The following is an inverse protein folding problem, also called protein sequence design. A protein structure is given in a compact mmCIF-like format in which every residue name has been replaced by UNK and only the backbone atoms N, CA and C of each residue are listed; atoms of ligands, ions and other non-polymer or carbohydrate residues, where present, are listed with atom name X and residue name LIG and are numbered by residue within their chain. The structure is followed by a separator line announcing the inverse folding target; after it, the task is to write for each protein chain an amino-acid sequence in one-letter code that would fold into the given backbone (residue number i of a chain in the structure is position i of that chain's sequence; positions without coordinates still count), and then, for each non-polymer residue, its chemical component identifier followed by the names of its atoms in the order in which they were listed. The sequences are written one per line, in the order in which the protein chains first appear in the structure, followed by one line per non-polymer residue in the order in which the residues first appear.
data_IF_797639565174
#
_entry.id   IF_797639565174
#
_cell.length_a   1.000
_cell.length_b   1.000
_cell.length_c   1.000
_cell.angle_alpha   90.00
_cell.angle_beta   90.00
_cell.angle_gamma   90.00
#
_symmetry.space_group_name_H-M   'P 1'
#
loop_
_entity.id
_entity.type
_entity.pdbx_description
1 polymer ?
#
# COMPACT_ATOMS: atom_id res chain seq x y z
N UNK A 1 -25.52 9.98 8.62
CA UNK A 1 -24.19 10.22 7.60
C UNK A 1 -23.08 11.02 8.33
N UNK A 2 -22.34 10.47 8.79
CA UNK A 2 -21.07 11.37 9.43
C UNK A 2 -20.39 12.04 7.93
N UNK A 3 -20.25 13.42 8.00
CA UNK A 3 -19.03 13.85 7.06
C UNK A 3 -17.39 13.52 7.09
N UNK A 4 -16.76 12.37 6.74
CA UNK A 4 -14.88 11.76 7.20
C UNK A 4 -14.31 12.98 7.33
N UNK A 5 -14.62 13.70 6.35
CA UNK A 5 -14.11 14.78 6.06
C UNK A 5 -13.90 16.30 7.18
N UNK A 6 -14.80 16.28 7.38
CA UNK A 6 -15.39 17.70 8.72
C UNK A 6 -15.13 16.72 9.89
N UNK A 7 -14.95 15.95 10.44
CA UNK A 7 -15.13 15.23 11.70
C UNK A 7 -14.23 14.17 11.78
N UNK A 8 -12.79 14.00 11.93
CA UNK A 8 -12.25 13.02 11.56
C UNK A 8 -11.82 12.39 12.87
N UNK A 9 -12.03 13.48 14.16
CA UNK A 9 -11.73 12.39 15.53
C UNK A 9 -12.38 13.18 16.32
N UNK A 10 -13.35 12.03 17.58
CA UNK A 10 -14.32 12.67 18.81
C UNK A 10 -13.92 12.17 19.91
N UNK A 11 -13.72 12.92 21.06
CA UNK A 11 -12.77 12.52 22.20
C UNK A 11 -14.04 12.33 22.69
N UNK A 12 -14.16 11.00 22.97
CA UNK A 12 -15.05 10.04 23.97
C UNK A 12 -14.82 10.20 25.52
N UNK A 13 -13.50 9.75 26.00
CA UNK A 13 -13.44 10.41 27.69
C UNK A 13 -11.45 10.13 27.85
N UNK A 14 -10.97 10.90 28.77
CA UNK A 14 -9.82 10.61 28.53
C UNK A 14 -8.72 10.72 27.68
N UNK A 15 -8.53 9.45 27.29
CA UNK A 15 -7.08 9.11 26.54
C UNK A 15 -8.14 8.34 25.52
N UNK A 16 -9.42 8.28 25.33
CA UNK A 16 -10.06 7.37 24.38
C UNK A 16 -10.64 8.26 23.50
N UNK A 17 -10.62 7.88 22.31
CA UNK A 17 -10.96 8.80 20.80
C UNK A 17 -12.02 7.70 19.92
N UNK A 18 -12.87 8.20 19.11
CA UNK A 18 -13.15 7.70 17.60
C UNK A 18 -13.05 8.16 16.87
N UNK A 19 -12.05 7.12 16.05
CA UNK A 19 -11.69 8.15 14.34
C UNK A 19 -12.48 7.64 13.56
N UNK A 20 -12.97 8.74 13.05
CA UNK A 20 -14.43 8.24 11.32
C UNK A 20 -12.64 8.30 10.34
N UNK A 21 -12.99 7.05 9.79
CA UNK A 21 -12.51 6.52 8.13
C UNK A 21 -13.23 6.61 7.08
N UNK A 22 -12.55 6.82 5.97
CA UNK A 22 -13.68 6.49 4.80
C UNK A 22 -13.11 4.84 4.35
N UNK A 23 -14.87 3.96 4.33
CA UNK A 23 -14.05 2.88 3.87
C UNK A 23 -13.13 2.93 2.57
N UNK A 24 -12.42 1.57 2.52
CA UNK A 24 -11.58 1.16 1.45
C UNK A 24 -12.12 -0.07 1.22
N UNK A 25 -11.89 -0.77 -0.33
CA UNK A 25 -11.81 -2.19 -0.86
C UNK A 25 -10.21 -2.21 -0.22
N UNK A 26 -10.11 -3.83 -0.23
CA UNK A 26 -8.89 -4.35 0.24
C UNK A 26 -8.25 -4.94 -1.30
N UNK A 27 -7.30 -4.06 -1.86
CA UNK A 27 -6.70 -4.87 -2.94
C UNK A 27 -6.87 -6.05 -3.33
N UNK A 28 -7.36 -6.44 -4.99
CA UNK A 28 -7.13 -8.15 -5.29
C UNK A 28 -7.10 -7.85 -6.86
N UNK A 29 -6.28 -8.84 -7.43
CA UNK A 29 -6.05 -8.61 -8.82
C UNK A 29 -7.67 -9.24 -9.67
N UNK A 30 -8.77 -9.39 -9.33
CA UNK A 30 -9.93 -9.63 -9.39
C UNK A 30 -10.61 -8.20 -9.75
N UNK A 31 -10.37 -7.35 -9.03
CA UNK A 31 -10.90 -6.38 -8.65
C UNK A 31 -10.60 -5.62 -10.57
N UNK A 32 -11.23 -4.96 -11.06
CA UNK A 32 -11.91 -4.32 -12.27
C UNK A 32 -10.60 -3.17 -12.43
N UNK A 33 -9.66 -3.32 -13.38
CA UNK A 33 -8.15 -2.31 -13.71
C UNK A 33 -9.07 -0.49 -13.14
N UNK A 34 -8.40 -0.07 -12.47
CA UNK A 34 -8.92 1.27 -11.67
C UNK A 34 -8.31 2.35 -12.42
N UNK A 35 -6.57 2.32 -12.35
CA UNK A 35 -5.67 3.44 -12.99
C UNK A 35 -4.45 2.59 -13.13
N UNK A 36 -4.07 3.30 -14.51
CA UNK A 36 -2.95 3.34 -14.34
C UNK A 36 -1.73 4.37 -13.99
N UNK A 37 -2.41 5.48 -13.90
CA UNK A 37 -1.70 7.00 -13.14
C UNK A 37 -1.73 6.55 -11.69
N UNK A 38 -1.24 7.20 -11.05
CA UNK A 38 -1.39 7.63 -9.34
C UNK A 38 -0.23 7.19 -8.42
N UNK A 39 0.00 7.60 -7.05
CA UNK A 39 1.05 7.52 -6.55
C UNK A 39 0.98 6.62 -5.18
N UNK A 40 1.67 6.31 -5.00
CA UNK A 40 1.59 5.53 -3.08
C UNK A 40 2.82 5.69 -2.28
N UNK A 41 2.77 5.67 -1.03
CA UNK A 41 3.91 5.47 -0.48
C UNK A 41 4.52 4.25 -0.28
N UNK A 42 4.08 3.58 -0.81
CA UNK A 42 4.73 1.51 -0.39
C UNK A 42 5.95 1.98 -1.38
N UNK A 43 7.31 1.23 -0.67
CA UNK A 43 8.44 1.14 -1.00
C UNK A 43 9.10 2.90 -0.90
N UNK A 44 8.01 3.79 -0.41
CA UNK A 44 8.92 5.15 -0.37
C UNK A 44 9.19 5.65 1.37
N UNK A 45 7.78 5.00 1.85
CA UNK A 45 8.05 5.10 3.55
C UNK A 45 8.11 3.76 4.39
N UNK A 46 7.47 3.20 3.83
CA UNK A 46 7.60 1.67 4.48
C UNK A 46 7.07 0.23 2.96
N UNK A 47 7.21 -0.81 4.03
CA UNK A 47 7.00 -2.07 3.05
C UNK A 47 6.70 -2.71 3.95
N UNK A 48 6.05 -4.08 3.33
CA UNK A 48 5.17 -5.44 4.66
C UNK A 48 6.86 -6.56 4.26
N UNK A 49 6.66 -7.42 5.53
CA UNK A 49 7.46 -8.79 5.20
C UNK A 49 6.28 -9.79 5.92
N UNK A 50 5.98 -10.64 5.13
CA UNK A 50 4.19 -11.40 5.46
C UNK A 50 5.08 -12.84 6.66
N UNK A 51 4.00 -13.30 7.02
CA UNK A 51 4.33 -14.34 7.83
C UNK A 51 5.33 -15.38 7.65
N UNK A 52 5.54 -15.96 6.32
CA UNK A 52 6.74 -16.54 5.92
C UNK A 52 7.84 -15.81 5.29
N UNK A 53 7.99 -14.75 5.06
CA UNK A 53 9.21 -13.94 5.55
C UNK A 53 9.08 -13.33 3.94
N UNK A 54 8.28 -13.54 3.22
CA UNK A 54 7.97 -12.79 1.69
C UNK A 54 7.76 -10.95 1.79
N UNK A 55 8.53 -10.62 1.76
CA UNK A 55 8.61 -9.24 1.11
C UNK A 55 8.04 -8.79 0.23
N UNK A 56 7.17 -7.32 0.53
CA UNK A 56 5.86 -6.73 -0.37
C UNK A 56 6.21 -5.29 -0.12
N UNK A 57 5.50 -4.72 -1.26
CA UNK A 57 5.95 -3.43 -1.29
C UNK A 57 5.27 -2.72 -0.49
N UNK A 58 3.96 -3.29 0.15
CA UNK A 58 3.29 -2.88 1.27
C UNK A 58 2.09 -3.58 2.04
N UNK A 59 1.46 -2.95 2.98
CA UNK A 59 0.53 -3.85 3.98
C UNK A 59 -0.78 -4.52 3.14
N UNK A 60 -0.92 -3.49 2.16
CA UNK A 60 -2.52 -3.59 1.27
C UNK A 60 -1.64 -4.91 1.00
N UNK A 61 -0.57 -5.82 0.47
CA UNK A 61 -0.15 -7.06 -0.28
C UNK A 61 -0.29 -7.96 0.56
N UNK A 62 -0.89 -8.33 0.83
CA UNK A 62 -1.14 -9.64 2.19
C UNK A 62 -1.08 -11.04 1.26
N UNK A 63 -1.83 -11.03 0.22
CA UNK A 63 -1.67 -12.30 -0.38
C UNK A 63 0.05 -12.06 -1.45
N UNK A 64 0.92 -11.68 -1.29
CA UNK A 64 2.01 -11.40 -1.99
C UNK A 64 1.45 -11.48 -3.24
N UNK A 65 0.95 -10.90 -4.20
CA UNK A 65 0.80 -10.07 -5.61
C UNK A 65 2.21 -9.56 -6.03
N UNK A 66 2.59 -8.82 -5.44
CA UNK A 66 3.99 -8.16 -5.88
C UNK A 66 5.04 -8.88 -4.79
N UNK A 67 5.13 -10.23 -4.85
CA UNK A 67 6.43 -10.50 -4.26
C UNK A 67 8.17 -10.09 -4.64
N UNK A 68 8.87 -9.41 -3.68
CA UNK A 68 10.16 -8.59 -3.74
C UNK A 68 11.15 -9.54 -3.16
N UNK A 69 10.94 -10.59 -2.68
CA UNK A 69 12.30 -11.33 -2.03
C UNK A 69 12.02 -12.26 -1.14
N UNK A 70 12.24 -12.90 -0.49
CA UNK A 70 11.87 -13.45 0.97
C UNK A 70 13.38 -13.10 2.00
N UNK A 71 13.32 -12.72 3.12
CA UNK A 71 14.29 -12.59 3.96
C UNK A 71 14.79 -14.02 4.84
N UNK A 72 13.90 -14.64 4.63
CA UNK A 72 14.82 -16.24 4.89
C UNK A 72 16.25 -16.62 3.76
N UNK A 73 15.73 -16.39 2.90
CA UNK A 73 16.70 -16.46 1.46
C UNK A 73 18.15 -15.33 1.26
N UNK A 74 17.92 -14.29 1.78
CA UNK A 74 18.48 -12.99 1.21
C UNK A 74 17.94 -11.67 2.38
N UNK A 75 19.45 -10.98 2.57
CA UNK A 75 19.51 -10.24 2.99
C UNK A 75 18.44 -8.67 2.36
N UNK A 76 17.52 -8.00 3.76
CA UNK A 76 17.17 -7.18 3.49
C UNK A 76 16.58 -6.26 2.20
N UNK A 77 18.31 -5.56 2.48
CA UNK A 77 18.74 -4.61 1.75
C UNK A 77 18.89 -4.63 0.02
N UNK A 78 19.62 -5.98 -0.18
CA UNK A 78 19.52 -6.34 -1.94
C UNK A 78 17.95 -6.45 -2.05
N UNK A 79 16.90 -7.02 -1.46
CA UNK A 79 15.67 -6.87 -1.88
C UNK A 79 15.60 -5.78 -2.41
N UNK A 80 15.09 -5.11 -1.60
CA UNK A 80 14.67 -3.24 -1.70
C UNK A 80 15.46 -2.71 -2.91
N UNK A 81 16.90 -3.42 -3.03
CA UNK A 81 17.49 -2.57 -3.64
C UNK A 81 17.27 -3.62 -5.46
N UNK A 82 16.86 -4.15 -5.22
CA UNK A 82 16.31 -5.25 -6.61
C UNK A 82 15.52 -4.11 -7.24
N UNK A 83 15.95 -4.57 -8.89
CA UNK A 83 15.07 -4.13 -10.06
C UNK A 83 14.04 -3.72 -9.83
N UNK A 84 12.85 -4.49 -9.78
CA UNK A 84 11.60 -4.64 -9.33
C UNK A 84 11.09 -3.60 -8.53
N UNK A 85 11.96 -3.67 -7.30
CA UNK A 85 11.50 -2.64 -6.18
C UNK A 85 11.64 -1.41 -6.49
N UNK A 86 13.04 -1.20 -7.38
CA UNK A 86 13.21 0.16 -7.88
C UNK A 86 12.39 1.23 -8.56
N UNK A 87 12.19 -0.03 -9.61
CA UNK A 87 11.02 -0.05 -10.71
C UNK A 87 9.96 0.86 -10.12
N UNK A 88 9.28 0.08 -9.35
CA UNK A 88 8.00 0.39 -8.70
C UNK A 88 7.64 1.70 -7.77
N UNK A 89 9.07 1.85 -7.04
CA UNK A 89 9.15 2.90 -6.68
C UNK A 89 9.29 4.52 -7.16
N UNK A 90 10.68 4.17 -8.36
CA UNK A 90 10.53 5.38 -9.43
C UNK A 90 8.93 5.55 -10.01
N UNK A 91 8.33 4.56 -10.41
CA UNK A 91 6.96 4.21 -10.43
C UNK A 91 5.96 5.67 -10.12
N UNK A 92 5.90 5.12 -8.45
CA UNK A 92 5.16 6.09 -7.98
C UNK A 92 5.75 7.38 -7.76
N UNK A 93 6.98 7.72 -7.66
CA UNK A 93 7.40 9.27 -7.61
C UNK A 93 7.41 9.81 -8.84
N UNK A 94 6.99 9.30 -10.24
CA UNK A 94 6.40 9.41 -11.72
C UNK A 94 5.17 9.40 -11.92
N UNK A 95 4.31 8.88 -11.05
CA UNK A 95 2.66 9.10 -10.58
C UNK A 95 2.06 7.80 -12.08
N UNK A 96 3.34 6.67 -11.69
CA UNK A 96 2.60 5.52 -12.69
C UNK A 96 2.73 4.49 -12.08
N UNK A 97 1.27 3.50 -12.09
CA UNK A 97 1.35 2.48 -11.70
C UNK A 97 2.03 1.23 -12.08
N UNK A 98 3.29 0.50 -12.09
CA UNK A 98 3.58 -0.18 -12.82
C UNK A 98 3.54 -1.96 -12.34
N UNK A 99 3.01 -1.94 -11.41
CA UNK A 99 2.15 -3.51 -11.13
C UNK A 99 0.74 -3.39 -10.98
N UNK A 100 0.20 -4.29 -11.54
CA UNK A 100 -1.68 -4.81 -11.95
C UNK A 100 -2.49 -4.93 -10.29
N UNK A 101 -1.75 -5.13 -9.46
CA UNK A 101 -2.38 -5.28 -8.25
C UNK A 101 -2.55 -3.47 -7.72
N UNK A 102 -1.25 -3.07 -7.74
CA UNK A 102 -1.47 -1.27 -7.52
C UNK A 102 -2.44 -0.55 -8.72
N UNK A 103 -2.55 -1.14 -10.28
CA UNK A 103 -3.91 -0.56 -10.64
C UNK A 103 -4.98 -0.67 -10.39
N UNK A 104 -5.13 -1.47 -9.60
CA UNK A 104 -6.61 -1.99 -9.35
C UNK A 104 -7.17 -1.63 -7.45
N UNK A 105 -5.69 -0.94 -7.07
CA UNK A 105 -5.81 -0.41 -5.47
C UNK A 105 -6.22 0.79 -5.49
N UNK A 106 -8.22 0.56 -4.59
CA UNK A 106 -8.76 1.94 -4.36
C UNK A 106 -7.79 2.71 -3.24
N UNK A 107 -6.96 2.28 -2.44
CA UNK A 107 -6.22 3.07 -1.56
C UNK A 107 -5.66 4.54 -1.53
N UNK A 108 -5.21 4.54 -3.52
CA UNK A 108 -4.26 5.09 -4.07
C UNK A 108 -5.05 6.52 -3.92
N UNK A 109 -6.38 6.27 -4.08
CA UNK A 109 -7.09 7.83 -4.29
C UNK A 109 -6.90 8.45 -3.02
N UNK A 110 -6.85 7.92 -1.87
CA UNK A 110 -6.11 8.79 -0.52
C UNK A 110 -5.32 9.88 -0.73
N UNK A 111 -4.27 9.54 -1.77
CA UNK A 111 -3.03 10.18 -2.15
C UNK A 111 -2.93 10.80 -3.88
N UNK A 112 -4.61 11.05 -4.59
CA UNK A 112 -4.70 11.53 -5.72
C UNK A 112 -4.72 13.47 -5.26
#
# INVERSE_FOLDING_TARGET
NIDVKSEKSIKIKNRLYLHYDTEFTWPTLELPLLDTRGTCLGLKSHFGILADGTVVPCCLDKEAGIPLGNVNDQDILPILASPRALALRKGFQDRILVEDLCQRCNYIERFA
#
